data_IF_288294495850
#
_entry.id   IF_288294495850
#
_cell.length_a   1.000
_cell.length_b   1.000
_cell.length_c   1.000
_cell.angle_alpha   90.00
_cell.angle_beta   90.00
_cell.angle_gamma   90.00
#
_symmetry.space_group_name_H-M   'P 1'
#
loop_
_entity.id
_entity.type
_entity.pdbx_description
1 polymer ?
#
# COMPACT_ATOMS: atom_id res chain seq x y z
N UNK A 1 1.88 -13.08 -7.91
CA UNK A 1 0.09 -11.49 -8.12
C UNK A 1 -0.37 -11.36 -6.66
N UNK A 2 -0.41 -9.82 -6.22
CA UNK A 2 -1.58 -9.33 -5.20
C UNK A 2 -2.38 -8.22 -5.69
N UNK A 3 -3.39 -8.10 -4.71
CA UNK A 3 -4.39 -7.01 -5.27
C UNK A 3 -3.88 -6.28 -3.68
N UNK A 4 -4.21 -5.00 -4.03
CA UNK A 4 -3.76 -3.75 -3.15
C UNK A 4 -4.94 -2.67 -3.12
N UNK A 5 -5.00 -2.24 -2.14
CA UNK A 5 -6.50 -1.74 -1.59
C UNK A 5 -6.16 -0.80 -0.43
N UNK A 6 -6.66 0.13 -0.10
CA UNK A 6 -7.01 0.35 1.39
C UNK A 6 -7.75 -0.12 2.31
N UNK A 7 -7.45 -0.46 3.55
CA UNK A 7 -8.02 -0.66 4.42
C UNK A 7 -7.93 0.13 5.96
N UNK A 8 -8.56 -0.32 6.42
CA UNK A 8 -8.34 0.15 8.43
C UNK A 8 -8.66 -0.98 9.16
N UNK A 9 -7.34 -1.30 10.38
CA UNK A 9 -7.34 -1.92 11.06
C UNK A 9 -8.05 -1.53 12.70
N UNK A 10 -8.81 -0.84 12.45
CA UNK A 10 -8.80 0.13 13.79
C UNK A 10 -7.84 0.74 14.60
N UNK A 11 -6.34 0.41 14.45
CA UNK A 11 -5.41 0.65 14.73
C UNK A 11 -4.32 1.96 14.43
N UNK A 12 -4.66 1.73 12.92
CA UNK A 12 -3.44 2.75 12.16
C UNK A 12 -4.27 3.28 10.80
N UNK A 13 -5.65 3.22 10.97
CA UNK A 13 -6.21 4.47 9.98
C UNK A 13 -6.27 3.47 8.78
N UNK A 14 -7.07 4.49 7.49
CA UNK A 14 -7.14 3.50 6.43
C UNK A 14 -5.28 3.99 5.88
N UNK A 15 -4.95 3.12 5.39
CA UNK A 15 -3.42 2.30 5.22
C UNK A 15 -3.46 1.52 3.56
N UNK A 16 -2.56 1.57 3.36
CA UNK A 16 -1.94 0.73 2.00
C UNK A 16 -2.22 -0.99 2.17
N UNK A 17 -2.73 -1.67 2.06
CA UNK A 17 -3.13 -3.39 1.90
C UNK A 17 -2.94 -4.29 1.03
N UNK A 18 -2.24 -5.09 1.20
CA UNK A 18 -2.67 -6.22 0.33
C UNK A 18 -2.80 -7.60 0.26
N UNK A 19 -3.29 -8.24 -0.21
CA UNK A 19 -3.83 -9.62 -0.45
C UNK A 19 -3.20 -10.32 -1.79
N UNK A 20 -2.56 -11.90 -1.10
CA UNK A 20 -1.94 -12.64 -1.89
C UNK A 20 -2.87 -13.78 -2.50
N UNK A 21 -4.03 -13.74 -1.98
CA UNK A 21 -5.29 -14.92 -2.66
C UNK A 21 -5.04 -15.97 -1.81
N UNK A 22 -4.21 -16.14 -0.71
CA UNK A 22 -4.30 -17.26 0.06
C UNK A 22 -4.37 -16.49 1.74
N UNK A 23 -3.39 -16.02 2.40
CA UNK A 23 -3.14 -15.52 3.47
C UNK A 23 -3.82 -14.64 3.36
N UNK A 24 -4.57 -14.13 5.06
CA UNK A 24 -5.41 -13.18 5.30
C UNK A 24 -4.58 -12.01 4.90
N UNK A 25 -5.69 -10.67 4.17
CA UNK A 25 -4.75 -9.50 3.96
C UNK A 25 -3.64 -8.55 4.86
N UNK A 26 -2.55 -8.04 4.38
CA UNK A 26 -1.72 -7.10 5.07
C UNK A 26 -0.95 -5.98 4.81
N UNK A 27 -0.96 -5.47 5.85
CA UNK A 27 -0.71 -3.84 5.69
C UNK A 27 1.09 -4.31 5.02
N UNK A 28 0.82 -3.13 4.15
CA UNK A 28 1.98 -3.00 2.98
C UNK A 28 2.94 -1.98 3.90
N UNK A 29 2.26 -0.78 4.30
CA UNK A 29 3.54 0.34 5.11
C UNK A 29 1.72 1.15 5.87
N UNK A 30 2.46 1.70 6.78
CA UNK A 30 1.56 2.27 7.52
C UNK A 30 2.21 4.26 7.27
N UNK A 31 1.77 4.41 6.33
CA UNK A 31 2.25 5.74 5.74
C UNK A 31 1.95 6.85 6.29
N UNK A 32 0.51 6.95 6.79
CA UNK A 32 0.26 8.19 8.02
C UNK A 32 0.45 7.68 9.44
N UNK A 33 1.27 7.26 10.11
CA UNK A 33 1.65 6.77 11.62
C UNK A 33 0.51 6.75 12.58
N UNK A 34 0.19 6.10 13.16
CA UNK A 34 -1.15 6.07 14.28
C UNK A 34 -2.42 6.08 13.57
N UNK A 35 -3.10 6.45 14.29
CA UNK A 35 -4.69 6.57 13.83
C UNK A 35 -5.31 7.59 12.41
N UNK A 36 -4.45 8.35 12.00
CA UNK A 36 -4.42 8.81 10.90
C UNK A 36 -4.83 8.05 9.86
N UNK A 37 -5.25 8.94 8.79
CA UNK A 37 -6.04 7.80 7.18
C UNK A 37 -4.92 8.60 6.41
N UNK A 38 -4.36 7.96 5.38
CA UNK A 38 -3.70 8.32 4.31
C UNK A 38 -4.81 7.74 3.13
N UNK A 39 -5.81 7.39 3.49
CA UNK A 39 -6.52 7.56 1.85
C UNK A 39 -6.20 7.03 0.70
N UNK A 40 -5.16 5.42 0.58
CA UNK A 40 -4.55 6.17 -0.74
C UNK A 40 -5.41 5.32 -1.99
N UNK A 41 -5.71 6.08 -3.05
CA UNK A 41 -5.89 6.03 -4.05
C UNK A 41 -5.32 6.15 -5.67
N UNK A 42 -6.64 5.29 -6.43
CA UNK A 42 -6.14 5.88 -7.91
C UNK A 42 -4.50 4.53 -8.11
N UNK A 43 -4.26 3.89 -7.74
CA UNK A 43 -3.99 2.84 -7.99
C UNK A 43 -3.72 2.66 -9.50
N UNK A 44 -2.20 2.02 -9.89
CA UNK A 44 -1.79 1.89 -11.02
C UNK A 44 -0.19 1.07 -10.86
N UNK A 45 -0.34 -0.32 -11.89
CA UNK A 45 0.97 -0.68 -11.70
C UNK A 45 1.47 -0.19 -13.00
N UNK A 46 2.88 -0.25 -13.13
CA UNK A 46 3.86 0.23 -14.34
C UNK A 46 4.96 -0.90 -13.96
N UNK A 47 5.66 -1.52 -15.31
CA UNK A 47 6.80 -1.96 -14.57
C UNK A 47 7.64 -2.36 -13.45
N UNK A 48 6.16 -3.26 -12.77
CA UNK A 48 6.58 -3.89 -11.87
C UNK A 48 6.71 -3.21 -10.28
N UNK A 49 6.10 -1.68 -10.43
CA UNK A 49 5.73 -0.70 -9.41
C UNK A 49 4.72 -0.18 -8.98
N UNK A 50 3.96 -0.46 -8.20
CA UNK A 50 3.04 0.16 -7.87
C UNK A 50 2.69 1.98 -7.68
N UNK A 51 1.84 2.44 -8.34
CA UNK A 51 1.97 3.95 -7.79
C UNK A 51 0.74 4.10 -7.72
N UNK A 52 0.29 5.17 -6.78
CA UNK A 52 -0.69 5.58 -6.22
C UNK A 52 -0.43 6.74 -5.18
N UNK A 53 -1.88 7.75 -5.30
CA UNK A 53 -1.95 8.75 -4.27
C UNK A 53 -1.86 8.09 -2.78
N UNK A 54 -1.58 9.39 -1.74
CA UNK A 54 -1.76 8.88 -0.54
C UNK A 54 -1.66 10.35 0.50
N UNK A 55 -2.00 10.40 1.20
CA UNK A 55 -1.50 11.42 2.61
C UNK A 55 -1.00 10.67 3.29
N UNK A 56 0.19 11.88 3.74
CA UNK A 56 1.74 11.26 4.97
C UNK A 56 1.10 12.63 6.34
N UNK A 57 2.24 12.23 6.73
CA UNK A 57 2.59 13.43 8.21
C UNK A 57 3.45 15.12 6.97
N UNK A 58 2.64 15.92 7.28
CA UNK A 58 3.34 16.92 6.42
C UNK A 58 2.73 17.17 4.91
N UNK A 59 2.00 16.44 4.29
CA UNK A 59 1.43 16.76 3.19
C UNK A 59 0.30 16.13 2.92
N UNK A 60 -0.72 16.97 2.23
CA UNK A 60 -2.27 16.59 1.93
C UNK A 60 -2.06 16.07 0.64
N UNK A 61 -0.81 15.14 0.30
CA UNK A 61 -1.22 13.89 -0.60
C UNK A 61 -0.15 13.70 -1.92
N UNK A 62 0.66 12.95 -1.75
CA UNK A 62 2.05 12.90 -3.01
C UNK A 62 1.44 11.76 -3.56
N UNK A 63 2.46 11.88 -4.90
CA UNK A 63 2.81 10.58 -5.26
C UNK A 63 3.28 9.56 -5.10
N UNK A 64 3.15 8.55 -4.39
CA UNK A 64 3.98 7.37 -3.62
C UNK A 64 4.03 6.07 -4.89
N UNK A 65 5.15 5.40 -4.59
CA UNK A 65 5.84 4.32 -5.74
C UNK A 65 5.88 3.48 -4.46
N UNK A 66 5.21 1.92 -4.52
CA UNK A 66 5.97 0.96 -4.06
C UNK A 66 6.47 -0.41 -4.52
N UNK A 67 7.59 -0.91 -4.51
CA UNK A 67 8.14 -1.66 -5.58
C UNK A 67 7.64 -2.91 -5.01
N UNK A 68 7.19 -3.49 -6.40
CA UNK A 68 6.21 -5.06 -6.23
C UNK A 68 7.60 -6.05 -6.32
N UNK A 69 8.02 -6.77 -5.12
CA UNK A 69 9.05 -7.93 -4.85
C UNK A 69 8.90 -8.69 -6.50
N UNK A 70 9.53 -8.81 -7.44
CA UNK A 70 9.34 -10.03 -8.10
C UNK A 70 10.42 -11.06 -7.74
N UNK A 71 9.65 -11.90 -6.84
CA UNK A 71 10.52 -13.28 -6.36
C UNK A 71 12.03 -13.48 -6.80
N UNK A 72 12.57 -13.41 -5.90
CA UNK A 72 14.27 -14.20 -6.49
C UNK A 72 13.82 -15.65 -6.89
N UNK A 73 13.99 -15.46 -8.72
CA UNK A 73 14.41 -16.90 -8.85
C UNK A 73 15.69 -17.71 -8.69
N UNK A 74 15.50 -18.58 -7.76
CA UNK A 74 16.63 -19.41 -7.72
C UNK A 74 17.14 -20.36 -8.99
N UNK A 75 18.28 -20.11 -9.30
CA UNK A 75 18.72 -20.97 -10.59
C UNK A 75 18.31 -22.58 -10.20
#
# INVERSE_FOLDING_TARGET
NALYFEANDGNNGDELWKYDGVNAPSMVADIYPGSSHSEPSYFMVFNNDLFFVAINEGDLGSLFKYSIDSTITYS
#
